data_IF_610065229973
#
_entry.id   IF_610065229973
#
_cell.length_a   1.000
_cell.length_b   1.000
_cell.length_c   1.000
_cell.angle_alpha   90.00
_cell.angle_beta   90.00
_cell.angle_gamma   90.00
#
_symmetry.space_group_name_H-M   'P 1'
#
loop_
_entity.id
_entity.type
_entity.pdbx_description
1 polymer ?
#
# COMPACT_ATOMS: atom_id res chain seq x y z
N UNK A 1 44.49 -58.56 5.66
CA UNK A 1 43.04 -57.46 5.47
C UNK A 1 42.91 -56.77 4.30
N UNK A 2 41.97 -56.70 3.27
CA UNK A 2 41.52 -55.52 2.43
C UNK A 2 40.79 -54.68 2.87
N UNK A 3 41.33 -53.50 2.57
CA UNK A 3 40.57 -52.18 3.07
C UNK A 3 40.00 -51.62 1.99
N UNK A 4 38.81 -51.64 1.70
CA UNK A 4 37.87 -50.68 0.37
C UNK A 4 37.74 -49.16 1.04
N UNK A 5 38.13 -48.53 0.53
CA UNK A 5 37.38 -47.05 0.89
C UNK A 5 36.99 -46.37 -0.72
N UNK A 6 35.77 -46.26 0.20
CA UNK A 6 34.05 -45.83 -1.09
C UNK A 6 34.67 -44.57 -1.14
N UNK A 7 35.00 -43.83 -1.96
CA UNK A 7 34.94 -42.42 -2.65
C UNK A 7 33.59 -42.22 -2.86
N UNK A 8 33.11 -41.33 -1.77
CA UNK A 8 31.66 -40.15 -2.29
C UNK A 8 32.10 -39.43 -2.92
N UNK A 9 31.97 -39.05 -3.96
CA UNK A 9 32.33 -38.33 -4.69
C UNK A 9 30.76 -37.17 -4.51
N UNK A 10 30.79 -35.90 -3.84
CA UNK A 10 29.89 -35.07 -3.99
C UNK A 10 29.90 -34.09 -5.15
N UNK A 11 29.15 -34.46 -5.72
CA UNK A 11 28.72 -33.16 -6.80
C UNK A 11 28.25 -32.37 -6.34
N UNK A 12 28.91 -31.28 -6.31
CA UNK A 12 28.63 -30.03 -5.68
C UNK A 12 28.43 -29.21 -6.54
N UNK A 13 27.19 -29.30 -7.69
CA UNK A 13 26.20 -28.34 -8.44
C UNK A 13 26.07 -27.40 -7.74
N UNK A 14 27.05 -26.14 -7.34
CA UNK A 14 26.63 -24.99 -7.14
C UNK A 14 25.78 -24.77 -7.91
N UNK A 15 24.30 -24.22 -7.87
CA UNK A 15 23.52 -23.70 -8.25
C UNK A 15 23.56 -22.10 -7.43
N UNK A 16 24.48 -21.65 -7.96
CA UNK A 16 24.21 -20.30 -7.63
C UNK A 16 22.86 -19.76 -8.41
N UNK A 17 21.89 -19.35 -7.60
CA UNK A 17 20.91 -19.17 -8.19
C UNK A 17 21.46 -17.24 -8.40
N UNK A 18 21.70 -16.76 -10.11
CA UNK A 18 22.20 -15.65 -9.93
C UNK A 18 20.49 -14.98 -10.16
N UNK A 19 20.44 -14.31 -8.74
CA UNK A 19 19.29 -13.47 -9.19
C UNK A 19 19.34 -12.62 -10.56
N UNK A 20 18.89 -12.62 -11.84
CA UNK A 20 18.85 -11.84 -12.91
C UNK A 20 18.27 -10.68 -12.39
N UNK A 21 19.11 -9.89 -13.04
CA UNK A 21 18.88 -8.44 -12.59
C UNK A 21 17.68 -7.62 -12.75
N UNK A 22 17.50 -6.28 -12.76
CA UNK A 22 16.29 -6.40 -13.13
C UNK A 22 16.11 -5.47 -14.72
N UNK A 23 16.99 -6.13 -15.37
CA UNK A 23 17.33 -5.93 -16.69
C UNK A 23 16.06 -6.23 -17.67
N UNK A 24 15.10 -7.03 -17.39
CA UNK A 24 13.97 -8.07 -18.32
C UNK A 24 12.51 -7.26 -17.64
N UNK A 25 12.67 -6.21 -16.83
CA UNK A 25 11.42 -5.62 -16.47
C UNK A 25 10.73 -4.52 -16.59
N UNK A 26 9.50 -4.41 -17.26
CA UNK A 26 8.85 -3.62 -17.88
C UNK A 26 8.36 -2.71 -16.94
N UNK A 27 8.24 -1.15 -16.58
CA UNK A 27 7.30 -0.52 -15.53
C UNK A 27 6.15 0.19 -16.11
N UNK A 28 5.23 0.24 -14.85
CA UNK A 28 3.97 0.51 -15.53
C UNK A 28 3.18 1.95 -14.64
N UNK A 29 2.80 2.68 -15.22
CA UNK A 29 2.33 3.87 -14.16
C UNK A 29 0.92 3.68 -13.65
N UNK A 30 0.54 4.74 -13.55
CA UNK A 30 -1.32 4.91 -13.10
C UNK A 30 -2.19 4.42 -14.10
N UNK A 31 -2.15 3.94 -15.70
CA UNK A 31 -2.78 4.14 -15.87
C UNK A 31 -3.22 2.80 -16.56
N UNK A 32 -2.00 1.42 -15.71
CA UNK A 32 -2.50 0.35 -15.63
C UNK A 32 -3.06 -0.45 -14.07
N UNK A 33 -3.33 1.02 -13.05
CA UNK A 33 -3.98 0.11 -12.12
C UNK A 33 -4.70 0.99 -11.53
N UNK A 34 -5.70 0.76 -10.39
CA UNK A 34 -6.67 1.20 -10.14
C UNK A 34 -6.19 1.85 -8.52
N UNK A 35 -6.74 3.02 -8.41
CA UNK A 35 -6.59 3.75 -7.28
C UNK A 35 -7.51 3.32 -5.85
N UNK A 36 -7.04 2.87 -4.63
CA UNK A 36 -8.57 2.49 -4.02
C UNK A 36 -7.98 3.47 -2.96
N UNK A 37 -9.47 3.39 -1.58
CA UNK A 37 -9.23 4.27 -0.50
C UNK A 37 -9.31 5.78 -0.44
N UNK A 38 -10.12 5.97 -1.56
CA UNK A 38 -10.55 7.50 -1.56
C UNK A 38 -11.38 7.45 -2.29
N UNK A 39 -12.95 8.66 -1.63
CA UNK A 39 -13.68 8.50 -2.84
C UNK A 39 -14.04 10.14 -3.38
N UNK A 40 -12.76 11.19 -3.40
CA UNK A 40 -12.14 12.11 -4.15
C UNK A 40 -11.83 11.73 -5.26
N UNK A 41 -12.39 12.44 -6.26
CA UNK A 41 -11.88 12.57 -7.67
C UNK A 41 -10.12 13.01 -7.58
N UNK A 42 -9.56 12.34 -8.37
CA UNK A 42 -8.33 12.77 -8.62
C UNK A 42 -7.47 14.36 -9.18
N UNK A 43 -8.78 14.61 -9.81
CA UNK A 43 -8.64 16.04 -10.67
C UNK A 43 -8.86 17.25 -9.38
N UNK A 44 -9.49 16.91 -8.19
CA UNK A 44 -9.76 17.61 -7.41
C UNK A 44 -8.23 17.73 -6.61
N UNK A 45 -7.52 16.83 -6.23
CA UNK A 45 -6.28 16.76 -5.20
C UNK A 45 -5.06 17.40 -5.80
N UNK A 46 -4.07 18.05 -4.79
CA UNK A 46 -2.37 18.83 -5.86
C UNK A 46 -1.87 17.43 -5.95
N UNK A 47 -2.04 15.62 -5.31
CA UNK A 47 -1.11 14.56 -5.79
C UNK A 47 -2.35 13.73 -6.06
N UNK A 48 -2.60 12.86 -6.34
CA UNK A 48 -3.52 11.15 -6.62
C UNK A 48 -3.58 10.57 -5.10
N UNK A 49 -2.21 10.29 -4.63
CA UNK A 49 -2.13 10.02 -3.23
C UNK A 49 -2.50 10.82 -1.94
N UNK A 50 -2.97 12.09 -2.52
CA UNK A 50 -3.11 12.67 -1.28
C UNK A 50 -4.80 12.60 -0.80
N UNK A 51 -4.91 12.59 0.70
CA UNK A 51 -6.73 12.00 0.54
C UNK A 51 -7.46 12.72 0.80
N UNK A 52 -7.20 14.33 1.01
CA UNK A 52 -8.05 15.53 0.80
C UNK A 52 -7.69 16.61 -0.15
N UNK A 53 -9.16 17.04 -0.74
CA UNK A 53 -8.95 17.43 -2.14
C UNK A 53 -8.51 19.06 -2.35
N UNK A 54 -7.49 19.76 -2.80
CA UNK A 54 -6.36 20.80 -2.95
C UNK A 54 -7.27 21.96 -2.20
N UNK A 55 -8.21 22.10 -2.73
CA UNK A 55 -9.38 23.39 -1.71
C UNK A 55 -9.42 23.29 -0.34
N UNK A 56 -9.16 22.15 0.60
CA UNK A 56 -9.00 21.90 2.20
C UNK A 56 -7.80 22.66 2.47
N UNK A 57 -6.86 23.01 1.48
CA UNK A 57 -5.64 23.85 2.27
C UNK A 57 -5.65 24.82 3.05
N UNK A 58 -6.52 25.66 2.85
CA UNK A 58 -6.84 27.15 3.61
C UNK A 58 -8.50 26.65 4.47
N UNK A 59 -8.88 25.42 4.70
CA UNK A 59 -10.06 25.06 5.20
C UNK A 59 -9.74 24.09 6.27
N UNK A 60 -8.87 23.30 6.51
CA UNK A 60 -8.31 22.68 7.49
C UNK A 60 -7.04 23.16 8.58
N UNK A 61 -7.25 22.40 9.12
CA UNK A 61 -6.05 23.09 10.46
C UNK A 61 -4.59 22.62 9.66
N UNK A 62 -3.56 23.14 9.44
CA UNK A 62 -2.71 23.13 9.00
C UNK A 62 -1.56 21.36 9.10
N UNK A 63 -1.78 21.06 10.35
CA UNK A 63 -1.63 19.93 11.04
C UNK A 63 -2.28 18.56 10.09
N UNK A 64 -3.66 19.02 10.00
CA UNK A 64 -4.41 17.97 9.14
C UNK A 64 -4.28 17.97 7.63
N UNK A 65 -3.59 18.98 7.24
CA UNK A 65 -3.53 19.24 5.89
C UNK A 65 -2.27 18.50 5.48
N UNK A 66 -1.06 18.56 6.23
CA UNK A 66 0.26 18.08 6.19
C UNK A 66 -0.18 16.36 6.38
N UNK A 67 -0.80 15.72 7.67
CA UNK A 67 -0.78 14.55 7.64
C UNK A 67 -1.71 14.02 6.31
N UNK A 68 -2.70 14.47 5.94
CA UNK A 68 -3.60 14.36 4.27
C UNK A 68 -2.76 14.03 3.70
N UNK A 69 -1.19 14.35 3.39
CA UNK A 69 -0.32 14.12 2.63
C UNK A 69 0.32 12.60 2.53
N UNK A 70 -0.09 12.14 3.87
CA UNK A 70 0.33 10.54 4.01
C UNK A 70 -0.67 10.07 3.43
N UNK A 71 -0.12 8.64 2.69
CA UNK A 71 -0.75 7.67 1.66
C UNK A 71 -1.64 6.94 2.50
N UNK A 72 -1.97 6.57 3.69
CA UNK A 72 -2.70 5.69 4.76
C UNK A 72 -3.89 5.53 3.85
N UNK A 73 -4.28 4.41 3.53
CA UNK A 73 -5.06 3.50 3.50
C UNK A 73 -5.76 3.31 2.09
N UNK A 74 -4.81 3.91 1.13
CA UNK A 74 -5.15 4.34 0.37
C UNK A 74 -4.11 2.63 -0.23
N UNK A 75 -4.54 2.34 -1.19
CA UNK A 75 -4.45 0.70 -2.44
C UNK A 75 -4.12 1.24 -3.99
N UNK A 76 -2.94 0.40 -4.21
CA UNK A 76 -3.18 -0.21 -5.70
C UNK A 76 -3.54 -1.50 -5.97
N UNK A 77 -4.49 -1.35 -7.00
CA UNK A 77 -5.11 -2.93 -7.36
C UNK A 77 -4.80 -2.97 -9.22
N UNK A 78 -4.41 -3.92 -9.43
CA UNK A 78 -4.33 -4.58 -11.00
C UNK A 78 -4.16 -5.99 -10.84
N UNK A 79 -4.16 -6.01 -12.31
CA UNK A 79 -4.31 -7.73 -12.88
C UNK A 79 -3.06 -8.28 -13.36
N UNK A 80 -2.13 -9.03 -13.26
CA UNK A 80 -1.56 -9.54 -13.85
C UNK A 80 -0.98 -11.38 -14.18
N UNK A 81 -0.51 -11.46 -14.94
CA UNK A 81 0.05 -12.77 -15.71
C UNK A 81 1.71 -12.97 -15.37
N UNK A 82 2.19 -12.25 -14.78
CA UNK A 82 3.46 -12.33 -14.65
C UNK A 82 4.21 -13.05 -13.36
N UNK A 83 5.27 -13.52 -13.47
CA UNK A 83 5.66 -14.53 -12.51
C UNK A 83 6.48 -13.76 -11.55
N UNK A 84 7.10 -12.41 -11.88
CA UNK A 84 7.61 -11.66 -11.36
C UNK A 84 6.85 -10.38 -11.08
N UNK A 85 6.46 -9.22 -9.57
CA UNK A 85 6.12 -8.19 -9.78
C UNK A 85 7.55 -7.85 -8.96
N UNK A 86 7.97 -6.48 -8.89
CA UNK A 86 8.80 -5.71 -8.38
C UNK A 86 7.91 -4.35 -8.20
N UNK A 87 8.40 -3.09 -7.53
CA UNK A 87 7.49 -1.88 -7.73
C UNK A 87 9.06 -0.65 -7.24
N UNK A 88 9.00 0.22 -8.10
CA UNK A 88 9.20 1.23 -7.55
C UNK A 88 8.43 2.43 -7.00
N UNK A 89 8.95 3.02 -5.95
CA UNK A 89 7.95 4.45 -5.16
C UNK A 89 9.15 5.46 -5.10
N UNK A 90 8.59 6.28 -5.01
CA UNK A 90 9.16 8.02 -4.73
C UNK A 90 8.15 8.15 -3.08
N UNK A 91 9.13 8.28 -2.05
CA UNK A 91 8.47 9.13 -1.11
C UNK A 91 8.69 10.62 -1.18
N UNK A 92 7.13 11.44 -0.99
CA UNK A 92 7.12 12.63 -0.30
C UNK A 92 8.85 13.26 0.74
N UNK A 93 8.94 12.42 2.01
CA UNK A 93 9.41 13.51 2.92
C UNK A 93 10.53 12.30 3.34
N UNK A 94 10.61 10.87 3.37
CA UNK A 94 11.46 10.03 4.07
C UNK A 94 11.44 9.77 5.14
N UNK A 95 10.22 10.18 5.80
CA UNK A 95 10.03 9.90 7.20
C UNK A 95 11.09 8.73 8.21
N UNK A 96 11.05 8.79 9.14
CA UNK A 96 11.52 8.15 10.21
C UNK A 96 11.29 7.68 11.68
N UNK A 97 10.77 7.48 12.48
CA UNK A 97 10.44 7.46 13.60
C UNK A 97 11.07 6.13 14.74
N UNK A 98 11.08 6.78 15.96
CA UNK A 98 11.96 5.69 16.90
C UNK A 98 11.08 4.51 17.22
N UNK A 99 9.22 4.71 17.29
CA UNK A 99 8.56 4.08 17.82
C UNK A 99 7.81 3.17 16.82
N UNK A 100 8.19 3.43 15.28
CA UNK A 100 7.11 2.52 14.59
C UNK A 100 8.83 2.23 13.27
N UNK A 101 8.10 0.98 12.37
CA UNK A 101 9.45 0.32 12.05
C UNK A 101 9.18 0.96 10.03
N UNK A 102 10.15 1.75 9.96
CA UNK A 102 10.40 2.15 8.30
C UNK A 102 9.20 1.16 7.25
N UNK A 103 9.28 0.00 6.84
CA UNK A 103 8.42 -0.58 7.11
C UNK A 103 6.74 -0.21 6.85
N UNK A 104 6.20 -0.02 7.96
CA UNK A 104 4.85 0.67 8.37
C UNK A 104 5.54 2.19 8.23
N UNK A 105 6.20 3.25 8.26
CA UNK A 105 5.65 4.37 8.17
C UNK A 105 5.73 4.63 6.42
N UNK A 106 6.87 4.32 5.32
CA UNK A 106 7.12 4.39 4.37
C UNK A 106 7.19 3.35 3.07
N UNK A 107 6.90 1.84 4.12
CA UNK A 107 6.93 0.59 3.16
C UNK A 107 5.46 0.45 2.23
N UNK A 108 5.71 -0.71 1.43
CA UNK A 108 4.61 -0.91 0.16
C UNK A 108 4.09 -2.50 0.86
N UNK A 109 2.83 -2.73 1.17
CA UNK A 109 2.79 -4.38 0.99
C UNK A 109 1.61 -4.58 0.40
N UNK A 110 2.34 -6.06 -0.68
CA UNK A 110 2.07 -6.82 -1.32
C UNK A 110 0.63 -8.00 -1.34
N UNK A 111 -0.13 -8.18 -2.01
CA UNK A 111 -1.39 -9.34 -1.50
C UNK A 111 -1.26 -9.76 -2.81
N UNK A 112 -2.17 -10.88 -2.75
CA UNK A 112 -2.96 -11.23 -4.28
C UNK A 112 -4.05 -12.11 -3.53
N UNK A 113 -5.01 -12.07 -4.36
CA UNK A 113 -6.40 -12.76 -4.28
C UNK A 113 -6.30 -14.21 -4.82
N UNK A 114 -6.88 -15.08 -3.37
CA UNK A 114 -6.92 -16.37 -4.00
C UNK A 114 -7.93 -16.55 -3.74
N UNK A 115 -8.89 -17.37 -3.91
CA UNK A 115 -10.43 -17.78 -3.78
C UNK A 115 -11.27 -16.89 -3.06
N UNK A 116 -10.95 -15.84 -3.27
CA UNK A 116 -11.91 -14.61 -2.84
C UNK A 116 -10.95 -14.15 -1.41
N UNK A 117 -9.96 -14.30 -0.91
CA UNK A 117 -9.22 -13.58 -0.03
C UNK A 117 -7.94 -13.43 -0.52
N UNK A 118 -7.55 -12.50 0.04
CA UNK A 118 -6.46 -11.29 0.22
C UNK A 118 -5.54 -12.26 1.07
N UNK A 119 -4.55 -12.60 0.57
CA UNK A 119 -3.18 -13.68 0.96
C UNK A 119 -1.78 -12.28 0.99
N UNK A 120 -1.29 -12.41 1.92
CA UNK A 120 -0.09 -11.73 1.74
C UNK A 120 0.96 -12.20 1.20
N UNK A 121 1.91 -11.56 0.57
CA UNK A 121 2.69 -11.70 -0.01
C UNK A 121 4.45 -11.19 0.13
N UNK A 122 4.80 -10.57 0.11
CA UNK A 122 5.38 -9.37 1.28
C UNK A 122 5.75 -7.83 1.08
N UNK A 123 6.59 -7.58 1.97
CA UNK A 123 6.65 -5.90 1.78
C UNK A 123 7.82 -5.32 1.42
N UNK A 124 7.56 -4.28 0.56
CA UNK A 124 8.75 -3.35 -0.44
C UNK A 124 9.19 -2.73 1.29
N UNK A 125 10.68 -3.09 1.45
CA UNK A 125 11.16 -2.54 2.24
C UNK A 125 11.71 -1.01 1.82
N UNK A 126 11.59 0.36 2.13
CA UNK A 126 12.66 2.03 1.77
C UNK A 126 13.59 1.58 2.04
N UNK A 127 14.37 2.16 1.30
CA UNK A 127 15.86 2.17 1.61
C UNK A 127 16.54 3.37 1.38
N UNK A 128 15.39 4.71 1.13
CA UNK A 128 15.70 6.38 0.80
C UNK A 128 14.20 6.81 0.15
N UNK A 129 14.41 7.68 -0.25
CA UNK A 129 13.40 8.90 -1.07
C UNK A 129 12.90 8.03 -2.18
N UNK A 130 13.31 6.97 -3.16
CA UNK A 130 13.29 6.45 -3.96
C UNK A 130 13.69 4.77 -4.17
N UNK A 131 13.00 4.03 -4.13
CA UNK A 131 12.88 2.58 -3.85
C UNK A 131 12.73 2.12 -4.80
N UNK A 132 13.20 0.47 -4.82
CA UNK A 132 13.06 -0.09 -6.22
C UNK A 132 13.09 -1.78 -4.90
N UNK A 133 11.89 -2.86 -5.28
CA UNK A 133 12.27 -3.60 -4.52
C UNK A 133 11.36 -4.61 -5.23
N UNK A 134 12.13 -5.80 -5.10
CA UNK A 134 11.59 -7.30 -6.12
C UNK A 134 10.13 -7.87 -4.66
N UNK A 135 9.07 -7.85 -5.13
CA UNK A 135 8.04 -7.86 -4.03
C UNK A 135 7.84 -9.67 -4.06
N UNK A 136 8.07 -10.20 -5.24
CA UNK A 136 7.43 -11.60 -5.58
C UNK A 136 8.79 -12.09 -6.82
N UNK A 137 8.75 -13.23 -7.16
CA UNK A 137 9.40 -14.16 -8.36
C UNK A 137 9.03 -15.92 -8.17
N UNK A 138 9.23 -16.18 -9.14
CA UNK A 138 9.15 -17.59 -9.50
C UNK A 138 7.39 -18.18 -9.23
N UNK A 139 6.34 -17.13 -9.39
CA UNK A 139 5.13 -17.27 -9.83
C UNK A 139 4.47 -18.00 -11.08
N UNK A 140 3.37 -18.43 -11.01
CA UNK A 140 3.17 -19.39 -11.74
C UNK A 140 2.43 -18.25 -13.09
N UNK A 141 2.43 -18.34 -14.05
CA UNK A 141 2.02 -17.21 -15.39
C UNK A 141 0.47 -17.41 -15.14
N UNK A 142 -0.19 -17.59 -14.14
CA UNK A 142 -1.53 -17.51 -14.39
C UNK A 142 -1.62 -16.28 -13.85
N UNK A 143 -3.30 -15.57 -14.32
CA UNK A 143 -3.56 -13.90 -13.77
C UNK A 143 -4.25 -14.20 -12.69
N UNK A 144 -3.62 -13.27 -11.85
CA UNK A 144 -4.06 -12.74 -10.50
C UNK A 144 -4.44 -11.59 -10.20
N UNK A 145 -5.10 -11.30 -9.43
CA UNK A 145 -5.24 -9.86 -8.86
C UNK A 145 -4.65 -9.44 -7.61
N UNK A 146 -3.71 -8.70 -8.11
CA UNK A 146 -2.97 -7.99 -6.79
C UNK A 146 -3.54 -6.62 -5.92
N UNK A 147 -2.83 -6.53 -4.93
CA UNK A 147 -3.24 -5.03 -3.92
C UNK A 147 -1.93 -5.15 -4.05
N UNK A 148 -2.01 -3.75 -3.62
CA UNK A 148 -0.26 -2.97 -3.11
C UNK A 148 -1.20 -2.06 -2.07
N UNK A 149 -0.90 -2.17 -0.09
CA UNK A 149 -0.76 -0.77 0.46
C UNK A 149 0.11 -0.18 0.48
N UNK A 150 -0.07 1.69 0.42
CA UNK A 150 0.72 2.51 0.36
C UNK A 150 0.97 2.61 2.16
N UNK A 151 2.55 3.62 2.00
CA UNK A 151 2.47 4.15 3.10
C UNK A 151 1.23 4.35 4.31
N UNK A 152 1.83 4.50 5.42
CA UNK A 152 1.28 4.95 6.56
C UNK A 152 1.41 6.16 7.26
N UNK A 153 2.54 6.76 6.85
CA UNK A 153 3.02 7.63 7.28
C UNK A 153 3.89 8.60 6.93
N UNK A 154 3.95 8.58 5.74
CA UNK A 154 4.78 8.97 4.01
C UNK A 154 3.90 9.29 3.19
N UNK A 155 3.53 10.00 2.36
CA UNK A 155 3.41 10.39 1.34
C UNK A 155 4.09 10.07 0.19
N UNK A 156 3.52 9.59 -1.26
CA UNK A 156 4.03 9.21 -2.79
C UNK A 156 3.76 10.37 -3.40
N UNK A 157 4.83 10.35 -4.09
CA UNK A 157 4.78 11.20 -5.21
C UNK A 157 4.67 10.13 -6.47
N UNK A 158 4.75 9.07 -6.66
CA UNK A 158 5.10 8.15 -7.64
C UNK A 158 4.96 7.00 -7.32
N UNK A 159 4.34 6.01 -7.76
CA UNK A 159 4.63 4.47 -7.81
C UNK A 159 4.32 3.94 -9.11
N UNK A 160 5.28 2.79 -9.70
CA UNK A 160 5.56 2.12 -10.49
C UNK A 160 5.60 0.86 -10.40
N UNK A 161 5.09 -0.33 -10.93
CA UNK A 161 4.72 -1.40 -11.03
C UNK A 161 5.50 -2.37 -12.48
N UNK A 162 6.69 -3.30 -11.87
CA UNK A 162 7.35 -3.88 -12.63
C UNK A 162 6.77 -5.20 -12.69
N UNK A 163 6.96 -6.02 -14.48
CA UNK A 163 6.42 -7.64 -14.47
C UNK A 163 7.40 -7.65 -15.54
N UNK A 164 7.83 -9.08 -15.52
CA UNK A 164 8.65 -9.31 -16.68
C UNK A 164 8.11 -9.12 -18.15
N UNK A 165 8.65 -8.88 -19.22
CA UNK A 165 8.35 -8.16 -20.49
C UNK A 165 7.36 -9.42 -21.44
N UNK A 166 7.31 -10.26 -20.86
CA UNK A 166 6.17 -11.27 -21.91
C UNK A 166 4.78 -11.18 -20.99
N UNK A 167 4.46 -10.84 -19.56
CA UNK A 167 3.46 -10.27 -19.39
C UNK A 167 2.72 -9.11 -19.60
N UNK A 168 1.48 -9.13 -18.92
CA UNK A 168 0.94 -7.75 -18.68
C UNK A 168 0.22 -7.61 -17.84
N UNK A 169 -0.45 -5.88 -17.63
CA UNK A 169 -0.62 -5.79 -16.51
C UNK A 169 -1.77 -4.84 -16.87
N UNK A 170 -2.66 -4.76 -16.02
CA UNK A 170 -4.24 -4.10 -16.53
C UNK A 170 -4.99 -3.67 -15.06
N UNK A 171 -6.43 -2.67 -15.45
CA UNK A 171 -6.71 -2.51 -14.26
C UNK A 171 -8.15 -3.63 -14.08
N UNK A 172 -8.41 -4.33 -12.39
CA UNK A 172 -9.00 -5.12 -12.85
C UNK A 172 -10.72 -3.75 -12.57
N UNK A 173 -12.02 -5.58 -12.55
CA UNK A 173 -13.22 -4.40 -12.28
C UNK A 173 -13.30 -3.67 -11.23
N UNK A 174 -13.50 -2.37 -11.37
CA UNK A 174 -14.54 -1.71 -9.81
C UNK A 174 -14.91 -2.67 -9.14
N UNK A 175 -15.17 -2.16 -8.01
CA UNK A 175 -15.82 -2.89 -6.54
C UNK A 175 -16.50 -2.30 -6.11
N UNK A 176 -17.93 -2.07 -6.62
CA UNK A 176 -18.92 -1.50 -6.74
C UNK A 176 -19.84 -1.19 -5.08
N UNK A 177 -19.35 -1.89 -4.41
CA UNK A 177 -19.57 -2.08 -2.77
C UNK A 177 -19.32 -0.56 -2.06
N UNK A 178 -20.04 -0.15 -1.41
CA UNK A 178 -20.07 1.34 -0.81
C UNK A 178 -18.95 0.79 0.31
N UNK A 179 -18.31 2.19 0.34
CA UNK A 179 -17.20 2.03 1.15
C UNK A 179 -17.34 2.25 2.56
N UNK A 180 -16.06 1.91 3.27
CA UNK A 180 -16.51 2.52 4.70
C UNK A 180 -15.46 3.45 4.93
N UNK A 181 -15.77 4.75 5.62
CA UNK A 181 -15.44 5.95 6.01
C UNK A 181 -14.81 6.01 7.23
N UNK A 182 -13.43 5.83 7.45
CA UNK A 182 -13.14 6.00 9.14
C UNK A 182 -12.55 7.52 8.89
N UNK A 183 -13.27 8.20 10.43
CA UNK A 183 -12.43 9.27 10.58
C UNK A 183 -11.68 8.98 12.28
N UNK A 184 -10.56 9.66 12.60
CA UNK A 184 -10.10 9.47 13.41
C UNK A 184 -8.86 9.78 13.94
N UNK A 185 -7.63 9.09 14.98
CA UNK A 185 -6.70 9.55 15.17
C UNK A 185 -5.80 9.05 14.76
N UNK A 186 -4.17 8.68 15.50
CA UNK A 186 -3.13 8.17 15.21
C UNK A 186 -3.42 6.31 14.97
N UNK A 187 -4.55 6.07 15.88
CA UNK A 187 -5.25 4.45 15.74
C UNK A 187 -5.61 4.19 14.47
N UNK A 188 -6.70 5.08 13.62
CA UNK A 188 -7.42 5.18 12.47
C UNK A 188 -6.08 5.35 11.32
N UNK A 189 -5.37 6.45 11.71
CA UNK A 189 -3.96 6.40 10.61
C UNK A 189 -3.15 5.01 10.61
N UNK A 190 -3.12 4.13 11.57
CA UNK A 190 -2.49 3.29 11.25
C UNK A 190 -1.32 2.86 11.99
N UNK A 191 -1.24 3.90 13.45
CA UNK A 191 0.18 3.85 14.37
C UNK A 191 0.61 2.89 14.65
N UNK A 192 2.07 2.57 14.76
CA UNK A 192 2.39 1.19 15.14
C UNK A 192 2.09 0.13 14.41
N UNK A 193 1.58 0.21 13.28
CA UNK A 193 1.46 -1.37 12.99
C UNK A 193 3.08 -1.31 11.93
N UNK A 194 3.32 -2.55 11.99
CA UNK A 194 5.07 -2.83 11.31
C UNK A 194 4.78 -2.97 9.43
N UNK A 195 3.56 -2.52 9.21
CA UNK A 195 3.98 -2.77 7.84
C UNK A 195 2.38 -2.03 7.26
N UNK A 196 1.93 -1.64 6.10
CA UNK A 196 0.60 -1.15 6.10
C UNK A 196 -0.61 -1.67 5.97
N UNK A 197 -0.44 -2.87 5.57
CA UNK A 197 -0.96 -3.91 5.53
C UNK A 197 -2.15 -4.80 6.90
N UNK A 198 -1.13 -4.25 7.82
CA UNK A 198 -1.68 -4.57 9.10
C UNK A 198 -1.80 -3.32 10.24
N UNK A 199 -2.31 -2.19 9.55
CA UNK A 199 -3.19 -1.22 9.79
C UNK A 199 -4.82 -1.86 9.86
N UNK A 200 -5.26 -1.34 10.72
CA UNK A 200 -6.65 -2.41 11.29
C UNK A 200 -7.66 -2.10 10.30
N UNK A 201 -7.90 -0.80 9.44
CA UNK A 201 -8.71 0.06 8.66
C UNK A 201 -8.10 -1.02 7.34
N UNK A 202 -6.93 -1.43 6.67
CA UNK A 202 -6.28 -2.51 5.96
C UNK A 202 -7.01 -3.73 6.10
N UNK A 203 -6.69 -4.28 7.27
CA UNK A 203 -7.28 -5.27 7.31
C UNK A 203 -8.79 -5.68 7.25
N UNK A 204 -9.78 -4.73 7.64
CA UNK A 204 -10.78 -4.70 7.46
C UNK A 204 -11.20 -4.48 5.81
N UNK A 205 -10.79 -3.43 5.15
CA UNK A 205 -10.49 -3.99 3.50
C UNK A 205 -10.08 -5.18 2.89
N UNK A 206 -9.99 -5.65 3.42
CA UNK A 206 -9.26 -6.89 2.65
C UNK A 206 -10.33 -8.18 3.33
N UNK A 207 -10.78 -8.10 4.65
CA UNK A 207 -11.74 -8.98 5.18
C UNK A 207 -12.84 -9.10 4.32
N UNK A 208 -13.39 -8.20 4.05
CA UNK A 208 -14.55 -7.55 3.83
C UNK A 208 -14.79 -7.28 2.37
N UNK A 209 -13.64 -7.51 1.74
CA UNK A 209 -13.16 -6.80 0.35
C UNK A 209 -14.37 -6.04 0.05
N UNK A 210 -13.52 -5.06 0.53
CA UNK A 210 -14.54 -3.66 0.57
C UNK A 210 -13.08 -2.26 0.22
N UNK A 211 -14.10 -1.42 0.00
CA UNK A 211 -12.88 0.15 -0.60
C UNK A 211 -13.13 0.88 1.23
N UNK A 212 -12.44 1.06 1.88
CA UNK A 212 -12.21 1.78 3.09
C UNK A 212 -11.36 3.39 2.75
N UNK A 213 -12.17 3.87 3.15
CA UNK A 213 -11.60 5.48 3.27
C UNK A 213 -10.94 5.92 4.56
N UNK A 214 -9.69 6.36 4.90
CA UNK A 214 -9.24 6.70 5.94
C UNK A 214 -8.90 7.80 6.06
N UNK A 215 -9.62 8.83 6.89
CA UNK A 215 -9.16 10.01 7.46
C UNK A 215 -8.90 10.22 9.11
N UNK A 216 -7.66 9.28 9.28
CA UNK A 216 -6.96 9.36 10.70
C UNK A 216 -6.24 10.30 10.26
N UNK A 217 -5.77 11.31 11.39
CA UNK A 217 -4.94 12.33 11.92
C UNK A 217 -4.17 12.22 13.26
N UNK A 218 -3.22 11.85 12.88
CA UNK A 218 -2.03 11.59 14.08
C UNK A 218 -2.49 13.29 14.90
N UNK A 219 -2.52 12.85 16.40
CA UNK A 219 -2.52 14.19 17.22
C UNK A 219 -3.91 15.10 17.01
N UNK A 220 -4.50 14.90 15.69
CA UNK A 220 -5.41 15.69 15.01
C UNK A 220 -6.53 15.09 14.65
N UNK A 221 -7.12 13.85 14.77
CA UNK A 221 -8.43 13.56 14.49
C UNK A 221 -9.36 14.14 15.83
N UNK A 222 -10.48 15.34 15.80
CA UNK A 222 -10.68 16.17 16.57
C UNK A 222 -12.05 16.53 16.01
N UNK A 223 -12.49 15.51 15.40
CA UNK A 223 -14.18 15.53 15.37
C UNK A 223 -14.41 17.20 14.56
N UNK A 224 -13.80 17.61 13.61
CA UNK A 224 -13.79 19.15 13.11
C UNK A 224 -14.89 19.19 11.98
N UNK A 225 -15.60 20.25 11.65
CA UNK A 225 -16.76 20.36 10.64
C UNK A 225 -16.22 19.82 9.67
N UNK A 226 -15.26 20.70 8.83
CA UNK A 226 -14.38 20.45 7.96
C UNK A 226 -14.45 19.23 7.35
N UNK A 227 -13.88 18.53 7.87
CA UNK A 227 -14.11 17.21 7.63
C UNK A 227 -15.43 16.15 7.45
N UNK A 228 -16.02 16.46 8.92
CA UNK A 228 -17.68 15.70 9.31
C UNK A 228 -18.35 16.61 7.30
N UNK A 229 -17.92 17.67 6.98
CA UNK A 229 -18.93 18.12 5.98
C UNK A 229 -18.42 17.16 4.44
N UNK A 230 -16.57 17.39 4.53
CA UNK A 230 -16.36 16.25 3.43
C UNK A 230 -16.79 14.86 3.15
N UNK A 231 -16.60 14.21 4.75
CA UNK A 231 -17.29 12.92 4.67
C UNK A 231 -18.73 12.87 4.19
N UNK A 232 -19.64 13.88 4.19
CA UNK A 232 -21.53 14.07 3.98
C UNK A 232 -21.39 13.90 2.76
N UNK A 233 -20.27 14.25 1.58
CA UNK A 233 -20.36 14.13 0.19
C UNK A 233 -20.59 12.81 -0.07
N UNK A 234 -19.76 12.03 0.46
CA UNK A 234 -20.25 10.39 0.28
C UNK A 234 -20.83 9.54 0.51
N UNK A 235 -21.55 8.50 0.07
CA UNK A 235 -22.47 7.44 0.19
C UNK A 235 -21.90 5.95 0.70
N UNK A 236 -21.59 6.40 2.11
CA UNK A 236 -20.96 4.91 2.70
C UNK A 236 -21.89 3.85 2.83
N UNK A 237 -21.33 2.82 3.01
CA UNK A 237 -22.09 1.55 3.81
C UNK A 237 -22.46 2.02 5.22
N UNK A 238 -20.97 2.42 5.96
CA UNK A 238 -21.66 3.11 7.38
C UNK A 238 -19.85 3.96 7.73
N UNK A 239 -19.96 4.81 8.68
CA UNK A 239 -19.21 5.57 9.11
C UNK A 239 -18.70 5.41 10.46
N UNK A 240 -17.38 5.20 10.37
CA UNK A 240 -16.32 4.75 12.03
C UNK A 240 -15.92 5.63 12.29
N UNK A 241 -16.35 6.38 13.50
CA UNK A 241 -15.55 7.83 14.25
C UNK A 241 -14.75 7.42 15.65
N UNK A 242 -13.63 7.44 15.56
CA UNK A 242 -12.80 7.16 16.55
C UNK A 242 -11.69 8.65 16.73
N UNK A 243 -12.13 9.74 17.56
CA UNK A 243 -11.72 10.99 17.54
C UNK A 243 -11.22 10.97 19.08
N UNK A 244 -12.21 10.40 20.24
CA UNK A 244 -12.11 10.34 21.72
C UNK A 244 -10.50 10.70 22.05
N UNK A 245 -9.68 10.23 21.59
CA UNK A 245 -7.82 10.23 22.09
C UNK A 245 -7.54 11.55 21.87
N UNK A 246 -8.13 12.46 20.80
CA UNK A 246 -7.58 13.44 20.70
C UNK A 246 -8.12 14.83 20.40
N UNK A 247 -9.21 14.58 21.53
CA UNK A 247 -10.59 15.76 22.00
C UNK A 247 -10.15 16.17 23.69
N UNK A 248 -9.32 16.16 23.84
CA UNK A 248 -8.55 16.56 25.43
C UNK A 248 -8.33 18.30 25.36
N UNK A 249 -8.83 18.95 26.38
CA UNK A 249 -8.89 20.25 26.12
C UNK A 249 -7.35 20.90 26.06
#
# INVERSE_FOLDING_TARGET
LLIFSIGCQQNSSNNILYFSGFDDIKYFGKDSFLLEGSDIPESLKENMYDRLPASYKEIVREPVWNLSKNSTGLSIRFLSNSSVITAKWELLNNLSMDHMPDTGIKGIDLYYKNNNEWQYINTGRPAGFKNEYRLVDNMSNEVREYKIFLPLYDGLKKIEIGIDNSSFIRKPEINEKKPIIFYGTSITQGACASRPGMAHTNIISRKLDRNVVNFGFDGNGRMEQSISELMSESNPAFYVIECMPNMYP
#
